data_IF_941280124056
#
_entry.id   IF_941280124056
#
_cell.length_a   1.000
_cell.length_b   1.000
_cell.length_c   1.000
_cell.angle_alpha   90.00
_cell.angle_beta   90.00
_cell.angle_gamma   90.00
#
_symmetry.space_group_name_H-M   'P 1'
#
loop_
_entity.id
_entity.type
_entity.pdbx_description
1 polymer ?
#
# COMPACT_ATOMS: atom_id res chain seq x y z
N UNK A 1 37.81 83.23 39.00
CA UNK A 1 36.72 83.28 38.08
C UNK A 1 37.19 81.91 37.01
N UNK A 2 36.50 80.76 37.41
CA UNK A 2 36.62 79.60 36.63
C UNK A 2 35.73 78.92 36.09
N UNK A 3 35.56 78.76 34.75
CA UNK A 3 34.50 78.29 33.77
C UNK A 3 34.43 76.91 33.85
N UNK A 4 32.93 76.36 34.68
CA UNK A 4 32.94 74.58 34.25
C UNK A 4 32.63 74.55 33.31
N UNK A 5 33.39 73.54 32.42
CA UNK A 5 32.81 72.93 30.51
C UNK A 5 32.32 71.44 31.27
N UNK A 6 30.50 71.93 30.70
CA UNK A 6 29.89 70.08 30.96
C UNK A 6 30.15 69.64 29.85
N UNK A 7 30.53 68.33 30.02
CA UNK A 7 31.08 67.65 29.20
C UNK A 7 29.38 66.47 29.35
N UNK A 8 29.14 66.41 27.68
CA UNK A 8 27.92 65.64 27.96
C UNK A 8 28.21 64.25 27.10
N UNK A 9 27.82 63.45 28.05
CA UNK A 9 27.77 62.03 27.94
C UNK A 9 27.26 61.52 26.67
N UNK A 10 27.07 61.40 25.37
CA UNK A 10 26.36 60.31 25.13
C UNK A 10 26.68 58.52 24.82
N UNK A 11 25.35 58.52 25.19
CA UNK A 11 24.78 57.11 25.54
C UNK A 11 25.00 56.57 24.44
N UNK A 12 25.56 55.24 23.43
CA UNK A 12 25.15 54.61 22.06
C UNK A 12 24.63 53.29 22.37
N UNK A 13 23.25 53.57 22.27
CA UNK A 13 22.05 52.36 22.68
C UNK A 13 22.38 51.54 21.23
N UNK A 14 23.78 50.04 21.78
CA UNK A 14 23.78 49.40 20.73
C UNK A 14 22.85 48.02 20.67
N UNK A 15 21.88 48.02 19.61
CA UNK A 15 20.67 47.43 19.26
C UNK A 15 21.85 46.24 18.59
N UNK A 16 21.76 45.01 19.87
CA UNK A 16 22.31 43.35 19.51
C UNK A 16 21.27 42.98 19.06
N UNK A 17 20.74 42.89 17.91
CA UNK A 17 20.21 41.93 16.69
C UNK A 17 20.72 40.56 16.97
N UNK A 18 19.97 39.36 17.76
CA UNK A 18 20.26 38.57 17.89
C UNK A 18 19.71 37.64 16.64
N UNK A 19 20.85 37.27 15.80
CA UNK A 19 20.29 36.46 14.52
C UNK A 19 20.06 35.35 14.98
N UNK A 20 18.71 34.65 15.67
CA UNK A 20 18.36 33.42 16.04
C UNK A 20 18.91 32.85 14.68
N UNK A 21 20.12 32.30 14.67
CA UNK A 21 21.06 31.04 13.63
C UNK A 21 19.66 29.72 13.95
N UNK A 22 18.76 29.87 12.74
CA UNK A 22 17.90 28.36 12.61
C UNK A 22 18.96 27.22 12.12
N UNK A 23 19.45 26.33 13.07
CA UNK A 23 19.90 25.29 12.69
C UNK A 23 19.26 24.54 11.65
N UNK A 24 20.11 25.02 10.35
CA UNK A 24 19.45 23.68 9.28
C UNK A 24 19.97 22.83 9.83
N UNK A 25 19.19 21.71 9.97
CA UNK A 25 19.64 20.29 10.17
C UNK A 25 20.42 20.02 8.84
N UNK A 26 21.73 20.02 8.24
CA UNK A 26 22.54 19.31 7.33
C UNK A 26 21.95 18.09 7.02
N UNK A 27 21.64 17.43 5.87
CA UNK A 27 21.36 15.97 6.00
C UNK A 27 22.86 15.06 5.51
N UNK A 28 22.48 14.21 6.32
CA UNK A 28 23.73 13.43 6.44
C UNK A 28 24.65 12.79 5.28
N UNK A 29 23.90 13.08 3.50
CA UNK A 29 24.27 12.93 2.76
C UNK A 29 23.30 13.70 1.27
N UNK A 30 24.26 13.84 0.61
CA UNK A 30 23.71 14.68 -0.95
C UNK A 30 22.54 13.54 -1.68
N UNK A 31 23.38 12.36 -1.33
CA UNK A 31 22.25 11.68 -2.44
C UNK A 31 20.84 11.18 -1.92
N UNK A 32 20.06 10.87 -2.95
CA UNK A 32 18.81 10.94 -2.72
C UNK A 32 18.09 10.10 -1.90
N UNK A 33 17.32 9.77 -0.88
CA UNK A 33 16.34 8.94 -0.33
C UNK A 33 15.46 8.99 -1.54
N UNK A 34 15.73 7.74 -2.18
CA UNK A 34 14.59 7.23 -3.21
C UNK A 34 13.44 6.30 -2.35
N UNK A 35 11.83 6.46 -3.07
CA UNK A 35 11.02 5.83 -2.22
C UNK A 35 10.43 5.67 -3.36
N UNK A 36 10.08 4.09 -3.00
CA UNK A 36 8.99 3.47 -4.36
C UNK A 36 7.66 3.99 -4.09
N UNK A 37 6.93 3.91 -5.36
CA UNK A 37 5.28 4.04 -5.39
C UNK A 37 4.75 2.94 -5.91
N UNK A 38 3.87 2.42 -5.45
CA UNK A 38 3.79 1.21 -6.26
C UNK A 38 2.16 1.39 -6.60
N UNK A 39 1.02 0.49 -7.40
CA UNK A 39 -0.01 0.72 -7.97
C UNK A 39 -1.42 0.92 -7.00
N UNK A 40 -1.09 0.95 -5.31
CA UNK A 40 -2.43 0.87 -4.35
C UNK A 40 -1.97 2.34 -3.66
N UNK A 41 -3.40 3.09 -3.11
CA UNK A 41 -2.91 4.08 -2.83
C UNK A 41 -2.84 4.61 -1.75
N UNK A 42 -2.91 3.29 -0.31
CA UNK A 42 -2.27 4.02 0.70
C UNK A 42 -1.02 4.22 0.76
N UNK A 43 -0.13 2.84 -0.16
CA UNK A 43 1.37 3.28 -0.31
C UNK A 43 1.76 4.06 -0.97
N UNK A 44 0.93 4.89 -1.82
CA UNK A 44 1.50 6.02 -2.47
C UNK A 44 1.40 7.30 -1.61
N UNK A 45 0.05 7.39 -1.00
CA UNK A 45 -0.03 8.54 0.06
C UNK A 45 0.93 8.85 1.07
N UNK A 46 1.64 7.72 1.55
CA UNK A 46 2.28 7.08 3.26
C UNK A 46 3.68 7.15 2.34
N UNK A 47 4.04 6.68 0.90
CA UNK A 47 5.62 7.94 0.09
C UNK A 47 5.80 9.23 0.07
N UNK A 48 4.97 9.45 0.08
CA UNK A 48 4.71 11.06 0.24
C UNK A 48 4.65 11.87 1.17
N UNK A 49 3.99 11.27 2.39
CA UNK A 49 4.07 11.68 4.03
C UNK A 49 5.27 11.31 4.59
N UNK A 50 5.94 9.62 3.93
CA UNK A 50 7.65 10.03 4.56
C UNK A 50 8.36 10.86 3.88
N UNK A 51 8.15 10.85 2.47
CA UNK A 51 9.67 11.89 1.53
C UNK A 51 9.29 13.21 2.63
N UNK A 52 8.09 14.09 2.26
CA UNK A 52 8.12 15.16 3.28
C UNK A 52 8.69 15.23 4.19
N UNK A 53 8.52 14.68 5.25
CA UNK A 53 9.59 14.46 6.58
C UNK A 53 10.59 14.55 6.03
N UNK A 54 11.44 13.76 5.50
CA UNK A 54 12.44 13.27 5.18
C UNK A 54 13.53 14.73 4.69
N UNK A 55 12.40 15.51 3.31
CA UNK A 55 12.51 16.60 2.86
C UNK A 55 12.73 17.76 4.01
N UNK A 56 11.74 17.76 4.99
CA UNK A 56 12.06 18.65 6.50
C UNK A 56 13.08 18.68 7.06
N UNK A 57 13.72 17.38 7.19
CA UNK A 57 14.57 17.44 7.62
C UNK A 57 15.96 17.95 6.84
N UNK A 58 16.10 18.29 5.59
CA UNK A 58 16.51 18.52 4.86
C UNK A 58 17.63 17.68 3.49
N UNK A 59 16.89 16.40 3.52
CA UNK A 59 17.12 15.66 2.68
C UNK A 59 16.36 15.73 1.51
N UNK A 60 17.58 15.49 0.38
CA UNK A 60 16.42 15.31 -1.37
C UNK A 60 15.99 13.84 -1.09
N UNK A 61 14.79 14.06 -1.67
CA UNK A 61 13.73 12.53 -1.51
C UNK A 61 13.41 12.63 -3.33
N UNK A 62 13.48 11.39 -3.64
CA UNK A 62 12.87 11.17 -5.38
C UNK A 62 11.91 9.86 -5.22
N UNK A 63 10.59 9.80 -5.84
CA UNK A 63 9.97 8.67 -6.16
C UNK A 63 9.96 8.24 -7.59
N UNK A 64 10.15 6.66 -7.16
CA UNK A 64 10.15 5.61 -8.19
C UNK A 64 9.48 5.22 -8.15
N UNK A 65 8.55 4.57 -9.45
CA UNK A 65 7.87 3.91 -9.88
C UNK A 65 8.19 2.86 -9.66
N UNK A 66 7.92 1.36 -8.55
CA UNK A 66 8.77 -0.05 -8.80
C UNK A 66 7.41 -0.77 -8.73
N UNK A 67 7.95 -2.57 -9.64
CA UNK A 67 7.21 -3.48 -9.04
C UNK A 67 7.17 -4.04 -7.64
N UNK A 68 6.23 -4.35 -7.11
CA UNK A 68 6.23 -4.80 -5.87
C UNK A 68 6.84 -5.88 -5.22
N UNK A 69 7.44 -6.86 -6.29
CA UNK A 69 8.12 -8.04 -5.92
C UNK A 69 9.61 -7.73 -6.18
N UNK A 70 9.84 -6.70 -7.31
CA UNK A 70 11.19 -6.80 -7.88
C UNK A 70 11.95 -5.31 -6.58
N UNK A 71 10.77 -4.82 -6.38
CA UNK A 71 11.56 -3.64 -4.81
C UNK A 71 12.77 -4.19 -4.20
N UNK A 72 12.36 -5.20 -3.56
CA UNK A 72 13.10 -6.03 -2.03
C UNK A 72 14.53 -5.83 -2.95
N UNK A 73 14.76 -6.16 -4.20
CA UNK A 73 16.39 -6.21 -4.96
C UNK A 73 16.63 -5.10 -5.26
N UNK A 74 15.76 -4.40 -5.55
CA UNK A 74 16.35 -2.92 -5.89
C UNK A 74 16.89 -2.11 -4.34
N UNK A 75 16.60 -2.71 -3.50
CA UNK A 75 16.47 -2.11 -2.19
C UNK A 75 18.31 -2.73 -1.84
N UNK A 76 17.84 -3.98 -1.92
CA UNK A 76 19.56 -4.67 -2.11
C UNK A 76 20.34 -4.14 -2.75
N UNK A 77 20.30 -3.60 -3.98
CA UNK A 77 21.29 -2.93 -5.03
C UNK A 77 21.57 -1.43 -4.37
N UNK A 78 20.44 -0.96 -3.74
CA UNK A 78 20.52 0.18 -3.49
C UNK A 78 19.97 1.06 -4.30
N UNK A 79 19.29 0.58 -5.49
CA UNK A 79 18.13 1.49 -6.39
C UNK A 79 17.38 2.04 -5.60
N UNK A 80 17.10 1.31 -4.72
CA UNK A 80 15.56 2.17 -3.69
C UNK A 80 16.33 2.35 -2.23
N UNK A 81 15.68 3.34 -1.34
CA UNK A 81 16.89 3.08 -0.11
C UNK A 81 15.52 2.60 1.03
N UNK A 82 14.06 2.92 0.77
CA UNK A 82 13.61 2.52 1.59
C UNK A 82 12.05 2.01 0.82
N UNK A 83 11.30 0.97 1.49
CA UNK A 83 9.91 0.26 1.58
C UNK A 83 9.60 0.44 3.03
N UNK A 84 8.74 1.36 2.72
CA UNK A 84 7.28 1.38 3.97
C UNK A 84 6.43 0.51 4.02
N UNK A 85 6.00 -0.10 3.30
CA UNK A 85 4.88 -1.17 3.45
C UNK A 85 5.00 -2.32 2.45
N UNK A 86 5.18 -3.07 3.33
CA UNK A 86 5.53 -4.66 3.17
C UNK A 86 4.69 -6.03 3.52
N UNK A 87 3.41 -6.07 2.61
CA UNK A 87 2.51 -7.27 2.79
C UNK A 87 3.35 -8.87 2.93
N UNK A 88 3.65 -9.21 3.90
CA UNK A 88 4.32 -10.44 3.71
C UNK A 88 3.82 -11.92 3.59
N UNK A 89 2.33 -11.69 3.50
CA UNK A 89 1.45 -12.79 2.52
C UNK A 89 2.02 -12.64 1.09
N UNK A 90 1.49 -11.78 0.87
CA UNK A 90 2.12 -11.08 -0.87
C UNK A 90 3.26 -11.14 -0.91
N UNK A 91 3.99 -10.71 -0.51
CA UNK A 91 5.45 -10.57 -0.96
C UNK A 91 6.72 -11.15 -0.10
N UNK A 92 6.10 -11.65 0.55
CA UNK A 92 7.21 -12.43 1.66
C UNK A 92 8.71 -13.23 0.84
N UNK A 93 8.11 -14.02 0.19
CA UNK A 93 9.38 -14.63 -0.35
C UNK A 93 9.98 -14.14 -1.15
N UNK A 94 9.63 -13.02 -1.67
CA UNK A 94 10.85 -12.17 -2.37
C UNK A 94 11.47 -10.85 -1.27
N UNK A 95 10.69 -10.63 -0.10
CA UNK A 95 11.19 -9.56 1.28
C UNK A 95 12.80 -11.41 1.67
N UNK A 96 12.09 -12.01 2.17
CA UNK A 96 13.18 -13.24 2.38
C UNK A 96 14.05 -13.41 1.82
N UNK A 97 14.34 -13.64 0.55
CA UNK A 97 14.97 -13.91 -0.31
C UNK A 97 15.98 -12.29 -0.31
N UNK A 98 15.61 -11.21 -0.34
CA UNK A 98 16.48 -10.18 -0.41
C UNK A 98 17.32 -10.10 1.10
N UNK A 99 16.80 -10.26 2.31
CA UNK A 99 17.09 -10.34 3.59
C UNK A 99 18.27 -11.89 3.65
N UNK A 100 18.06 -12.75 3.10
CA UNK A 100 18.99 -13.95 3.34
C UNK A 100 20.14 -13.69 2.28
N UNK A 101 20.19 -12.50 1.51
CA UNK A 101 21.40 -12.17 0.70
C UNK A 101 22.14 -10.88 1.27
N UNK A 102 21.14 -10.53 2.29
CA UNK A 102 22.06 -9.37 2.87
C UNK A 102 21.81 -8.10 1.94
N UNK A 103 21.75 -6.71 3.12
CA UNK A 103 21.94 -5.53 2.26
C UNK A 103 20.85 -4.92 2.23
N UNK A 104 19.86 -5.56 3.23
CA UNK A 104 18.58 -4.70 3.45
C UNK A 104 18.74 -5.19 5.03
N UNK A 105 17.72 -4.35 5.97
CA UNK A 105 17.56 -3.61 7.00
C UNK A 105 16.20 -3.78 7.34
N UNK A 106 15.18 -4.87 8.18
CA UNK A 106 14.11 -4.96 8.46
C UNK A 106 13.88 -3.74 9.33
N UNK A 107 13.64 -2.93 9.37
CA UNK A 107 13.17 -1.59 10.51
C UNK A 107 11.64 -2.07 10.84
N UNK A 108 11.44 -3.31 10.96
CA UNK A 108 10.46 -3.78 12.06
C UNK A 108 8.91 -3.59 11.27
N UNK A 109 8.23 -4.28 12.62
CA UNK A 109 6.31 -4.29 11.31
C UNK A 109 5.82 -3.31 11.91
N UNK A 110 4.25 -2.90 11.36
CA UNK A 110 4.02 -1.94 11.64
C UNK A 110 3.05 -2.26 12.79
N UNK A 111 2.39 -1.73 13.18
CA UNK A 111 1.38 -1.65 14.35
C UNK A 111 -0.03 -2.03 14.25
N UNK A 112 -0.22 -1.62 13.05
CA UNK A 112 -1.60 -2.08 11.86
C UNK A 112 -1.93 -3.79 12.14
N UNK A 113 -2.82 -4.47 12.61
CA UNK A 113 -3.49 -5.43 11.54
C UNK A 113 -4.11 -5.40 11.02
N UNK A 114 -3.45 -6.52 9.48
CA UNK A 114 -3.47 -6.47 8.67
C UNK A 114 -4.23 -7.76 8.19
N UNK A 115 -5.31 -8.37 6.86
CA UNK A 115 -5.74 -9.48 6.23
C UNK A 115 -5.62 -9.12 4.82
N UNK A 116 -5.31 -9.98 4.34
CA UNK A 116 -5.40 -9.76 2.50
C UNK A 116 -5.92 -11.48 2.49
N UNK A 117 -7.19 -10.93 1.52
CA UNK A 117 -7.51 -12.33 1.36
C UNK A 117 -8.74 -12.46 0.41
N UNK A 118 -9.19 -13.25 -1.13
CA UNK A 118 -10.70 -12.80 -1.46
C UNK A 118 -11.64 -12.77 -0.95
N UNK A 119 -12.72 -11.93 -1.11
CA UNK A 119 -13.63 -12.17 -0.35
C UNK A 119 -15.36 -11.92 -1.38
N UNK A 120 -16.30 -10.99 -0.72
CA UNK A 120 -17.09 -10.32 -1.72
C UNK A 120 -17.91 -9.23 -0.54
N UNK A 121 -18.43 -8.78 -1.50
CA UNK A 121 -19.09 -7.56 -0.76
C UNK A 121 -20.38 -7.81 -0.02
N UNK A 122 -20.90 -7.46 1.20
CA UNK A 122 -21.39 -8.04 2.35
C UNK A 122 -22.38 -8.42 1.67
N UNK A 123 -23.23 -7.15 0.95
CA UNK A 123 -24.16 -7.35 0.46
C UNK A 123 -24.67 -9.12 -0.52
N UNK A 124 -23.73 -9.12 -0.95
CA UNK A 124 -23.89 -10.66 -1.63
C UNK A 124 -24.36 -11.77 -0.89
N UNK A 125 -23.89 -11.81 -0.01
CA UNK A 125 -24.47 -12.66 1.69
C UNK A 125 -25.86 -12.13 1.97
N UNK A 126 -26.04 -10.87 1.96
CA UNK A 126 -27.50 -10.48 2.59
C UNK A 126 -28.83 -10.47 1.23
N UNK A 127 -28.52 -10.36 0.36
CA UNK A 127 -29.15 -10.99 -0.87
C UNK A 127 -28.94 -12.47 -1.26
N UNK A 128 -28.53 -13.50 -0.06
CA UNK A 128 -28.17 -14.80 -0.60
C UNK A 128 -28.04 -14.95 -2.04
N UNK A 129 -27.30 -14.54 -2.82
CA UNK A 129 -26.35 -14.79 -4.12
C UNK A 129 -25.56 -15.59 -4.11
N UNK A 130 -24.94 -16.30 -3.24
CA UNK A 130 -24.11 -17.23 -3.15
C UNK A 130 -24.25 -18.32 -1.25
N UNK A 131 -25.20 -18.77 -1.30
CA UNK A 131 -25.48 -19.25 -0.14
C UNK A 131 -24.94 -20.31 0.64
N UNK A 132 -24.53 -20.00 1.88
CA UNK A 132 -23.35 -20.73 2.64
C UNK A 132 -22.13 -20.24 2.66
N UNK A 133 -21.30 -18.69 2.05
CA UNK A 133 -20.75 -18.22 1.94
C UNK A 133 -20.29 -17.00 3.75
N UNK A 134 -19.69 -17.33 4.14
CA UNK A 134 -18.34 -16.90 3.87
C UNK A 134 -17.18 -18.02 3.68
N UNK A 135 -18.09 -19.24 4.09
CA UNK A 135 -17.37 -20.87 3.63
C UNK A 135 -17.14 -20.79 2.14
N UNK A 136 -15.77 -21.28 1.64
CA UNK A 136 -15.06 -21.32 0.93
C UNK A 136 -15.38 -22.45 -0.31
N UNK A 137 -16.65 -23.54 0.43
CA UNK A 137 -16.85 -24.80 -0.28
C UNK A 137 -18.61 -23.93 -0.91
N UNK A 138 -19.13 -23.28 -0.31
CA UNK A 138 -19.72 -22.85 -1.07
C UNK A 138 -19.66 -22.22 -2.55
N UNK A 139 -18.80 -21.78 -2.83
CA UNK A 139 -18.30 -21.28 -4.21
C UNK A 139 -17.94 -22.72 -5.12
N UNK A 140 -18.01 -23.76 -5.02
CA UNK A 140 -18.38 -25.11 -5.46
C UNK A 140 -20.07 -25.31 -6.38
N UNK A 141 -21.09 -24.44 -5.49
CA UNK A 141 -21.86 -25.12 -6.32
C UNK A 141 -22.77 -23.02 -6.92
N UNK A 142 -22.17 -22.25 -6.59
CA UNK A 142 -22.96 -21.06 -6.95
C UNK A 142 -21.79 -20.13 -7.98
N UNK A 143 -20.88 -20.79 -8.59
CA UNK A 143 -20.05 -19.72 -9.43
C UNK A 143 -20.54 -19.35 -10.81
N UNK A 144 -22.11 -19.48 -11.13
CA UNK A 144 -22.92 -18.93 -11.88
C UNK A 144 -23.55 -17.13 -11.37
N UNK A 145 -23.12 -17.30 -10.21
CA UNK A 145 -23.21 -15.73 -9.40
C UNK A 145 -22.51 -14.86 -10.22
N UNK A 146 -21.17 -15.56 -10.16
CA UNK A 146 -20.16 -14.48 -10.54
C UNK A 146 -19.80 -14.71 -12.03
N UNK A 147 -20.28 -15.23 -13.10
CA UNK A 147 -19.86 -15.04 -14.11
C UNK A 147 -19.91 -13.59 -14.53
N UNK A 148 -19.24 -13.37 -15.76
CA UNK A 148 -19.36 -11.97 -15.67
C UNK A 148 -18.42 -12.12 -17.89
N UNK A 149 -18.97 -11.02 -18.72
CA UNK A 149 -18.78 -11.36 -20.08
C UNK A 149 -16.96 -11.61 -20.64
N UNK A 150 -16.53 -11.29 -19.49
CA UNK A 150 -14.79 -11.72 -19.79
C UNK A 150 -14.85 -12.56 -18.88
N UNK A 151 -15.42 -13.83 -18.20
CA UNK A 151 -15.46 -14.66 -18.02
C UNK A 151 -15.36 -15.92 -18.50
N UNK A 152 -16.03 -16.00 -19.86
CA UNK A 152 -15.96 -17.17 -20.82
C UNK A 152 -17.11 -18.54 -20.57
N UNK A 153 -18.02 -17.87 -19.49
CA UNK A 153 -19.26 -18.62 -18.70
C UNK A 153 -18.86 -19.54 -17.43
N UNK A 154 -17.60 -18.77 -16.51
CA UNK A 154 -16.93 -19.23 -15.52
C UNK A 154 -17.01 -18.56 -14.61
N UNK A 155 -17.41 -18.40 -13.43
CA UNK A 155 -17.56 -17.27 -12.40
C UNK A 155 -15.90 -16.67 -12.71
N UNK A 156 -16.29 -15.35 -12.05
CA UNK A 156 -15.03 -14.26 -12.17
C UNK A 156 -13.73 -14.62 -10.85
N UNK A 157 -12.96 -14.50 -10.61
CA UNK A 157 -12.12 -14.52 -9.52
C UNK A 157 -11.10 -13.72 -9.67
N UNK A 158 -11.62 -12.12 -9.30
CA UNK A 158 -10.67 -11.09 -9.40
C UNK A 158 -9.97 -11.08 -8.59
N UNK A 159 -8.60 -11.08 -9.04
CA UNK A 159 -6.96 -10.92 -8.63
C UNK A 159 -6.50 -9.57 -8.49
N UNK A 160 -6.06 -8.74 -7.83
CA UNK A 160 -5.32 -8.01 -7.91
C UNK A 160 -4.18 -7.80 -8.94
N UNK A 161 -3.12 -7.05 -9.56
CA UNK A 161 -2.33 -7.22 -10.30
C UNK A 161 -1.05 -8.55 -10.36
N UNK A 162 -1.01 -9.21 -11.37
CA UNK A 162 -0.12 -10.58 -11.12
C UNK A 162 1.02 -10.21 -10.75
N UNK A 163 1.45 -9.20 -10.71
CA UNK A 163 2.83 -8.67 -9.42
C UNK A 163 2.68 -8.84 -8.07
N UNK A 164 1.44 -9.13 -7.80
CA UNK A 164 1.51 -9.27 -6.11
C UNK A 164 1.44 -10.99 -5.96
N UNK A 165 0.66 -11.24 -6.82
CA UNK A 165 0.51 -13.08 -6.40
C UNK A 165 1.20 -14.28 -7.69
N UNK A 166 1.55 -13.67 -8.58
CA UNK A 166 2.10 -14.11 -9.56
C UNK A 166 0.88 -15.65 -9.94
N UNK A 167 1.45 -16.59 -9.91
CA UNK A 167 1.06 -17.73 -10.28
C UNK A 167 0.08 -18.49 -8.92
N UNK A 168 0.00 -17.96 -7.71
CA UNK A 168 -0.69 -18.60 -6.40
C UNK A 168 -1.54 -18.33 -6.79
N UNK A 169 -2.52 -17.57 -7.08
CA UNK A 169 -4.01 -17.85 -7.24
C UNK A 169 -4.55 -18.68 -8.27
N UNK A 170 -3.88 -19.00 -9.46
CA UNK A 170 -4.49 -19.96 -10.54
C UNK A 170 -4.15 -21.28 -9.81
N UNK A 171 -2.54 -21.16 -9.06
CA UNK A 171 -2.52 -22.69 -8.39
C UNK A 171 -3.47 -23.03 -7.00
N UNK A 172 -3.97 -21.94 -6.63
CA UNK A 172 -5.03 -22.27 -5.23
C UNK A 172 -6.14 -22.59 -5.82
N UNK A 173 -6.92 -21.44 -6.82
CA UNK A 173 -8.08 -22.37 -7.26
C UNK A 173 -8.19 -23.51 -8.03
N UNK A 174 -7.10 -24.52 -8.21
CA UNK A 174 -7.25 -25.49 -8.76
C UNK A 174 -6.81 -26.57 -7.56
N UNK A 175 -5.93 -26.26 -6.94
CA UNK A 175 -5.67 -26.79 -5.73
C UNK A 175 -7.44 -27.11 -4.81
N UNK A 176 -8.26 -26.12 -4.58
CA UNK A 176 -9.78 -25.73 -4.25
C UNK A 176 -10.62 -26.87 -4.85
N UNK A 177 -9.95 -27.15 -6.14
CA UNK A 177 -10.94 -27.93 -7.04
C UNK A 177 -12.45 -27.09 -7.91
N UNK A 178 -11.56 -25.72 -8.26
CA UNK A 178 -12.97 -24.60 -8.67
C UNK A 178 -11.99 -24.30 -10.31
N UNK A 179 -10.91 -24.91 -10.54
CA UNK A 179 -10.63 -24.49 -11.58
C UNK A 179 -11.38 -24.72 -12.93
N UNK A 180 -12.55 -25.88 -12.57
CA UNK A 180 -13.43 -26.24 -14.18
C UNK A 180 -14.23 -24.73 -13.96
N UNK A 181 -14.77 -24.21 -12.65
CA UNK A 181 -16.09 -23.27 -12.28
C UNK A 181 -15.45 -21.94 -12.41
N UNK A 182 -14.24 -21.79 -11.98
CA UNK A 182 -13.55 -20.63 -11.96
C UNK A 182 -12.66 -20.10 -12.79
N UNK A 183 -12.83 -18.90 -13.05
CA UNK A 183 -11.40 -18.25 -14.15
C UNK A 183 -10.86 -17.17 -13.08
N UNK A 184 -9.44 -17.15 -12.87
CA UNK A 184 -8.49 -16.08 -12.24
C UNK A 184 -8.15 -15.11 -13.58
N UNK A 185 -8.36 -13.89 -13.00
CA UNK A 185 -8.57 -12.65 -14.01
C UNK A 185 -7.76 -11.67 -13.15
N UNK A 186 -6.98 -10.86 -13.66
CA UNK A 186 -5.98 -9.70 -12.59
C UNK A 186 -6.45 -8.73 -13.25
N UNK A 187 -6.43 -7.71 -12.05
CA UNK A 187 -6.32 -6.18 -12.59
C UNK A 187 -5.74 -5.45 -12.60
N UNK A 188 -5.33 -4.14 -12.84
CA UNK A 188 -4.14 -3.78 -13.49
C UNK A 188 -3.85 -2.47 -11.86
N UNK A 189 -4.64 -2.57 -11.28
CA UNK A 189 -4.04 -2.00 -9.76
C UNK A 189 -5.33 -2.15 -8.79
N UNK A 190 -5.20 -1.32 -7.61
CA UNK A 190 -6.16 -1.37 -6.85
C UNK A 190 -7.40 -0.61 -7.25
N UNK A 191 -7.33 0.44 -7.87
CA UNK A 191 -8.22 0.78 -8.82
C UNK A 191 -9.36 0.36 -9.40
N UNK A 192 -8.75 -0.46 -10.09
CA UNK A 192 -9.78 -1.05 -11.10
C UNK A 192 -10.49 -2.85 -10.15
N UNK A 193 -9.88 -3.31 -8.73
CA UNK A 193 -10.63 -3.25 -7.80
C UNK A 193 -11.64 -2.23 -7.31
N UNK A 194 -11.87 -1.69 -7.22
CA UNK A 194 -12.85 -0.43 -6.47
C UNK A 194 -13.87 -0.31 -7.94
N UNK A 195 -13.05 -0.07 -8.58
CA UNK A 195 -14.02 0.10 -10.15
C UNK A 195 -15.13 -1.04 -10.27
N UNK A 196 -14.76 -2.26 -10.02
CA UNK A 196 -15.52 -3.67 -10.13
C UNK A 196 -16.47 -3.35 -9.18
N UNK A 197 -15.83 -3.40 -7.32
CA UNK A 197 -16.62 -3.41 -6.30
C UNK A 197 -18.35 -2.47 -6.82
N UNK A 198 -17.30 -0.72 -7.34
CA UNK A 198 -18.56 -0.06 -7.73
C UNK A 198 -19.75 -0.20 -9.08
N UNK A 199 -19.23 -0.99 -9.63
CA UNK A 199 -19.90 -1.46 -11.08
C UNK A 199 -21.06 -2.53 -10.71
N UNK A 200 -20.15 -3.89 -9.86
CA UNK A 200 -21.26 -4.45 -8.93
C UNK A 200 -22.10 -3.68 -8.22
N UNK A 201 -21.80 -3.59 -6.99
CA UNK A 201 -22.77 -2.75 -6.33
C UNK A 201 -24.07 -1.77 -7.15
N UNK A 202 -24.08 -1.00 -8.11
CA UNK A 202 -24.91 -0.47 -8.82
C UNK A 202 -25.44 -1.41 -9.92
N UNK A 203 -25.13 -2.67 -10.29
CA UNK A 203 -25.45 -3.84 -10.83
C UNK A 203 -26.42 -4.70 -10.27
N UNK A 204 -25.83 -4.78 -8.71
CA UNK A 204 -26.86 -5.56 -8.06
C UNK A 204 -26.13 -7.11 -8.51
N UNK A 205 -25.71 -6.78 -8.73
CA UNK A 205 -24.75 -8.69 -9.33
C UNK A 205 -23.11 -8.83 -8.44
N UNK A 206 -23.10 -10.34 -8.24
CA UNK A 206 -22.27 -10.61 -7.32
C UNK A 206 -20.73 -10.66 -7.98
N UNK A 207 -19.63 -10.53 -6.96
CA UNK A 207 -18.08 -10.52 -7.53
C UNK A 207 -17.32 -11.02 -6.31
N UNK A 208 -16.70 -11.58 -6.64
CA UNK A 208 -15.08 -12.26 -5.76
C UNK A 208 -14.09 -11.44 -6.37
N UNK A 209 -13.56 -10.32 -5.24
CA UNK A 209 -12.59 -9.95 -5.65
C UNK A 209 -11.38 -9.94 -4.47
N UNK A 210 -9.92 -9.23 -4.62
CA UNK A 210 -9.16 -9.59 -4.09
C UNK A 210 -8.99 -8.57 -3.15
N UNK A 211 -8.88 -8.25 -1.92
CA UNK A 211 -8.77 -7.25 -1.28
C UNK A 211 -8.29 -7.21 0.86
N UNK A 212 -7.94 -6.48 0.98
CA UNK A 212 -7.63 -5.75 2.75
C UNK A 212 -7.79 -5.30 3.13
N UNK A 213 -7.78 -5.04 4.39
CA UNK A 213 -7.97 -4.41 5.50
C UNK A 213 -6.77 -4.10 6.34
N UNK A 214 -6.09 -2.96 6.98
CA UNK A 214 -7.38 -1.62 6.87
C UNK A 214 -7.63 -0.78 5.07
N UNK A 215 -8.69 -1.04 5.15
CA UNK A 215 -9.17 -0.04 3.87
C UNK A 215 -10.51 0.66 3.97
N UNK A 216 -10.62 1.38 2.80
CA UNK A 216 -12.17 2.20 2.96
C UNK A 216 -13.22 1.30 2.82
N UNK A 217 -12.64 -0.04 2.14
CA UNK A 217 -14.52 -0.99 1.87
C UNK A 217 -14.75 -1.74 3.58
N UNK A 218 -14.20 -1.14 4.60
CA UNK A 218 -14.28 -1.62 5.98
C UNK A 218 -15.38 -0.80 6.30
N UNK A 219 -16.10 0.09 5.56
CA UNK A 219 -17.10 1.44 6.04
C UNK A 219 -17.85 0.67 5.08
N UNK A 220 -17.97 0.10 3.70
CA UNK A 220 -18.84 0.14 2.88
C UNK A 220 -19.59 -1.39 3.21
N UNK A 221 -18.78 -2.80 4.24
CA UNK A 221 -19.04 -3.74 4.31
C UNK A 221 -18.52 -4.77 3.42
N UNK A 222 -17.44 -5.61 3.52
CA UNK A 222 -16.79 -6.46 2.52
C UNK A 222 -17.03 -7.71 3.89
N UNK A 223 -16.76 -9.11 3.33
CA UNK A 223 -16.73 -9.84 4.05
C UNK A 223 -15.71 -11.25 3.12
N UNK A 224 -14.78 -11.75 3.95
CA UNK A 224 -13.74 -11.87 3.69
C UNK A 224 -13.86 -13.66 3.79
N UNK A 225 -13.49 -14.76 2.69
CA UNK A 225 -14.13 -15.93 2.52
C UNK A 225 -13.03 -16.50 3.66
N UNK A 226 -13.45 -17.47 3.96
CA UNK A 226 -13.06 -18.51 4.79
C UNK A 226 -12.08 -19.71 3.98
N UNK A 227 -10.94 -19.59 3.72
CA UNK A 227 -10.37 -20.33 3.19
C UNK A 227 -10.13 -22.22 4.15
N UNK A 228 -9.27 -23.10 3.74
CA UNK A 228 -8.65 -23.96 4.46
C UNK A 228 -6.98 -23.44 5.07
#
# INVERSE_FOLDING_TARGET
MFSIKKATCAIIAGSILAFSASTISAADSSSPIVIPTHNWSSQVVMAYVIGGIFESMGNNVEYKSADSQAVYEAIRIGDITISHEVWQSSFGKSFYNAMAKGGVIDAGSHSAPTLEEMGVPTWVIDKGLCPGLPKWEALKDCHKAFVTPDSGGKGRWLEGPQSWHKQLMPDRVKALGLDSKYVVKFAGGADALWAELAAAKKEGRATIIFNWTPNFTDAEGFTFIEFP
#
